data_IF_323863103971
#
_entry.id   IF_323863103971
#
_cell.length_a   1.000
_cell.length_b   1.000
_cell.length_c   1.000
_cell.angle_alpha   90.00
_cell.angle_beta   90.00
_cell.angle_gamma   90.00
#
_symmetry.space_group_name_H-M   'P 1'
#
loop_
_entity.id
_entity.type
_entity.pdbx_description
1 polymer ?
#
# COMPACT_ATOMS: atom_id res chain seq x y z
N UNK A 1 -0.61 -37.23 19.08
CA UNK A 1 -0.09 -36.49 17.91
C UNK A 1 -0.86 -35.91 17.43
N UNK A 2 -2.17 -35.99 16.89
CA UNK A 2 -3.19 -35.24 16.20
C UNK A 2 -3.21 -33.71 16.54
N UNK A 3 -3.72 -33.64 18.13
CA UNK A 3 -5.00 -32.92 18.22
C UNK A 3 -3.40 -31.51 18.62
N UNK A 4 -2.14 -31.80 18.42
CA UNK A 4 -1.47 -30.24 18.47
C UNK A 4 -0.70 -30.11 16.97
N UNK A 5 -1.00 -30.79 16.11
CA UNK A 5 -1.12 -30.76 14.77
C UNK A 5 -2.27 -30.02 14.16
N UNK A 6 -3.70 -30.33 15.02
CA UNK A 6 -4.60 -29.38 14.06
C UNK A 6 -4.76 -28.15 14.84
N UNK A 7 -4.15 -27.76 16.31
CA UNK A 7 -4.23 -26.81 16.53
C UNK A 7 -3.07 -25.89 15.75
N UNK A 8 -1.93 -25.88 15.71
CA UNK A 8 -0.87 -25.73 14.90
C UNK A 8 -1.25 -24.90 13.29
N UNK A 9 -2.43 -26.20 12.47
CA UNK A 9 -3.17 -25.65 11.03
C UNK A 9 -4.27 -24.46 11.61
N UNK A 10 -4.50 -24.50 12.80
CA UNK A 10 -5.61 -23.40 12.99
C UNK A 10 -5.34 -22.25 13.22
N UNK A 11 -4.32 -22.03 13.73
CA UNK A 11 -3.57 -21.04 14.09
C UNK A 11 -3.17 -20.68 13.23
N UNK A 12 -2.23 -21.24 11.77
CA UNK A 12 -1.64 -20.35 10.72
C UNK A 12 -2.72 -20.02 10.13
N UNK A 13 -4.09 -20.81 9.82
CA UNK A 13 -5.39 -20.58 8.72
C UNK A 13 -6.01 -18.99 9.19
N UNK A 14 -6.03 -18.79 10.98
CA UNK A 14 -6.27 -17.76 11.55
C UNK A 14 -5.30 -16.53 11.01
N UNK A 15 -4.16 -16.59 11.29
CA UNK A 15 -3.14 -15.68 10.84
C UNK A 15 -2.77 -15.50 9.47
N UNK A 16 -3.16 -15.72 8.51
CA UNK A 16 -3.56 -15.69 6.81
C UNK A 16 -4.46 -15.40 6.82
N UNK A 17 -5.59 -15.82 7.22
CA UNK A 17 -6.90 -14.58 7.55
C UNK A 17 -6.98 -13.52 7.59
N UNK A 18 -6.56 -13.06 8.96
CA UNK A 18 -6.10 -11.53 9.65
C UNK A 18 -5.39 -11.09 8.61
N UNK A 19 -4.18 -11.74 8.02
CA UNK A 19 -3.11 -10.76 7.33
C UNK A 19 -3.96 -10.56 5.96
N UNK A 20 -4.86 -11.79 5.39
CA UNK A 20 -5.51 -11.40 3.92
C UNK A 20 -6.42 -10.47 4.29
N UNK A 21 -6.89 -10.27 5.41
CA UNK A 21 -8.31 -9.18 5.42
C UNK A 21 -7.65 -7.70 5.36
N UNK A 22 -6.21 -7.72 6.75
CA UNK A 22 -5.31 -6.47 6.79
C UNK A 22 -5.03 -5.95 5.10
N UNK A 23 -4.39 -6.73 4.17
CA UNK A 23 -3.81 -6.50 3.14
C UNK A 23 -5.21 -5.54 2.45
N UNK A 24 -5.62 -6.60 2.21
CA UNK A 24 -7.22 -6.34 1.12
C UNK A 24 -7.76 -5.19 1.73
N UNK A 25 -8.18 -4.86 3.09
CA UNK A 25 -8.27 -3.52 3.53
C UNK A 25 -7.77 -2.11 3.63
N UNK A 26 -6.41 -2.46 3.45
CA UNK A 26 -5.19 -1.60 3.09
C UNK A 26 -5.11 -0.98 1.84
N UNK A 27 -5.34 -1.79 0.72
CA UNK A 27 -5.74 -1.84 -0.28
C UNK A 27 -6.87 -0.76 -0.44
N UNK A 28 -8.06 -1.50 -0.39
CA UNK A 28 -9.52 -0.76 -0.52
C UNK A 28 -9.73 0.74 0.56
N UNK A 29 -8.91 0.67 1.19
CA UNK A 29 -8.90 2.11 2.56
C UNK A 29 -7.79 3.39 1.17
N UNK A 30 -6.79 2.61 0.79
CA UNK A 30 -5.92 3.61 0.22
C UNK A 30 -6.61 4.10 -1.60
N UNK A 31 -7.14 3.75 -1.86
CA UNK A 31 -7.90 3.69 -3.16
C UNK A 31 -9.08 4.74 -2.85
N UNK A 32 -9.95 4.39 -1.78
CA UNK A 32 -11.35 5.15 -1.41
C UNK A 32 -11.13 6.48 -0.32
N UNK A 33 -9.64 6.29 -0.10
CA UNK A 33 -9.96 7.58 0.74
C UNK A 33 -9.34 8.98 0.39
N UNK A 34 -9.03 8.90 -0.88
CA UNK A 34 -8.17 10.03 -1.90
C UNK A 34 -9.22 10.25 -2.39
N UNK A 35 -10.51 9.35 -2.80
CA UNK A 35 -11.45 9.48 -3.95
C UNK A 35 -12.71 10.56 -3.16
N UNK A 36 -12.89 10.34 -1.81
CA UNK A 36 -13.75 10.84 -0.82
C UNK A 36 -13.36 12.45 -0.83
N UNK A 37 -12.23 13.30 -0.62
CA UNK A 37 -12.24 14.33 -0.72
C UNK A 37 -11.85 15.52 -1.84
N UNK A 38 -11.66 14.65 -3.26
CA UNK A 38 -11.36 14.66 -4.30
C UNK A 38 -11.88 16.54 -4.43
N UNK A 39 -13.16 16.71 -4.50
CA UNK A 39 -13.60 17.99 -4.86
C UNK A 39 -13.23 18.97 -3.70
N UNK A 40 -13.25 18.84 -2.40
CA UNK A 40 -12.77 19.28 -1.49
C UNK A 40 -11.25 19.87 -2.06
N UNK A 41 -10.58 19.24 -1.87
CA UNK A 41 -9.07 19.28 -1.98
C UNK A 41 -8.92 20.33 -3.24
N UNK A 42 -10.01 19.87 -4.65
CA UNK A 42 -9.87 21.08 -5.46
C UNK A 42 -10.25 22.09 -5.40
N UNK A 43 -11.25 22.49 -4.39
CA UNK A 43 -11.69 23.73 -3.95
C UNK A 43 -10.57 24.40 -2.78
N UNK A 44 -9.92 23.47 -1.81
CA UNK A 44 -8.77 23.74 -1.03
C UNK A 44 -7.21 24.48 -2.24
N UNK A 45 -7.23 23.55 -3.13
CA UNK A 45 -5.99 24.36 -3.82
C UNK A 45 -5.85 25.67 -4.90
N UNK A 46 -7.46 25.48 -5.41
CA UNK A 46 -7.96 27.00 -6.20
C UNK A 46 -7.91 28.20 -4.83
N UNK A 47 -8.67 28.10 -3.55
CA UNK A 47 -8.67 28.72 -2.92
C UNK A 47 -6.69 29.05 -2.70
N UNK A 48 -5.64 28.17 -2.39
CA UNK A 48 -4.80 28.84 -2.50
C UNK A 48 -3.64 29.43 -3.37
N UNK A 49 -4.20 28.75 -4.70
CA UNK A 49 -3.44 29.54 -5.95
C UNK A 49 -4.27 30.68 -6.12
N UNK A 50 -5.35 31.33 -5.86
CA UNK A 50 -5.64 32.21 -5.50
C UNK A 50 -5.20 33.59 -4.99
N UNK A 51 -4.78 32.80 -3.74
CA UNK A 51 -4.47 34.12 -2.32
C UNK A 51 -2.97 34.35 -3.41
N UNK A 52 -2.45 33.28 -4.00
CA UNK A 52 -0.94 33.71 -4.57
C UNK A 52 -1.28 34.45 -5.82
N UNK A 53 -2.17 34.95 -6.57
CA UNK A 53 -2.22 35.44 -7.36
C UNK A 53 -2.73 34.95 -8.65
N UNK A 54 -2.89 33.45 -8.62
CA UNK A 54 -2.73 32.70 -9.95
C UNK A 54 -4.46 31.99 -10.13
N UNK A 55 -4.48 31.85 -11.09
CA UNK A 55 -5.69 30.97 -11.36
C UNK A 55 -5.49 29.76 -11.72
N UNK A 56 -5.84 28.30 -11.23
CA UNK A 56 -5.66 27.02 -11.34
C UNK A 56 -6.21 26.73 -12.52
N UNK A 57 -5.50 26.31 -13.80
CA UNK A 57 -5.87 25.79 -14.73
C UNK A 57 -6.56 24.35 -14.40
N UNK A 58 -7.94 23.55 -15.17
CA UNK A 58 -8.18 22.45 -14.88
C UNK A 58 -7.08 21.47 -15.39
N UNK A 59 -5.99 21.95 -16.22
CA UNK A 59 -5.20 21.00 -17.00
C UNK A 59 -4.07 20.89 -16.00
N UNK A 60 -3.97 21.81 -15.24
CA UNK A 60 -2.81 21.68 -13.94
C UNK A 60 -3.65 20.90 -12.96
N UNK A 61 -4.71 21.07 -12.33
CA UNK A 61 -5.08 20.34 -11.61
C UNK A 61 -4.76 19.03 -11.75
N UNK A 62 -5.20 18.76 -12.97
CA UNK A 62 -4.81 17.15 -13.39
C UNK A 62 -3.94 16.62 -13.47
N UNK A 63 -2.87 17.17 -13.65
CA UNK A 63 -1.55 17.24 -13.85
C UNK A 63 -0.91 16.20 -12.57
N UNK A 64 -1.51 17.50 -11.30
CA UNK A 64 -1.15 17.03 -9.71
C UNK A 64 -1.93 15.87 -9.19
N UNK A 65 -3.09 15.78 -9.80
CA UNK A 65 -3.67 14.58 -8.97
C UNK A 65 -3.07 13.65 -9.79
N UNK A 66 -2.82 13.39 -11.30
CA UNK A 66 -2.46 12.31 -11.51
C UNK A 66 -1.11 12.27 -10.96
N UNK A 67 -0.25 13.20 -10.91
CA UNK A 67 1.11 12.97 -10.27
C UNK A 67 0.75 12.13 -8.63
N UNK A 68 -0.21 12.59 -8.03
CA UNK A 68 -0.55 12.15 -6.89
C UNK A 68 -0.75 10.74 -6.72
N UNK A 69 -1.58 9.94 -7.81
CA UNK A 69 -1.87 8.76 -8.29
C UNK A 69 -0.79 7.59 -8.80
N UNK A 70 0.47 8.59 -9.26
CA UNK A 70 1.26 7.67 -9.70
C UNK A 70 2.53 7.37 -8.61
N UNK A 71 2.39 8.61 -7.42
CA UNK A 71 3.63 8.50 -6.93
C UNK A 71 3.63 7.06 -6.03
N UNK A 72 2.61 6.18 -5.68
CA UNK A 72 1.98 4.91 -5.62
C UNK A 72 3.01 3.78 -6.32
N UNK A 73 2.97 3.80 -7.53
CA UNK A 73 3.81 2.92 -8.79
C UNK A 73 4.96 3.46 -8.36
N UNK A 74 5.58 4.10 -8.26
CA UNK A 74 7.03 4.69 -7.88
C UNK A 74 7.79 4.22 -6.38
N UNK A 75 6.27 4.23 -5.40
CA UNK A 75 6.84 3.20 -4.13
C UNK A 75 7.32 1.90 -4.54
N UNK A 76 6.24 1.64 -4.94
CA UNK A 76 6.17 -0.01 -5.63
C UNK A 76 7.25 -0.62 -6.17
N UNK A 77 8.22 0.39 -7.09
CA UNK A 77 9.28 0.17 -7.82
C UNK A 77 10.32 0.19 -7.21
N UNK A 78 10.31 1.27 -6.28
CA UNK A 78 11.58 0.94 -5.05
C UNK A 78 11.82 -0.32 -3.98
N UNK A 79 10.15 -1.13 -3.65
CA UNK A 79 10.02 -1.49 -2.76
C UNK A 79 10.34 -2.79 -3.59
N UNK A 80 10.18 -3.14 -4.74
CA UNK A 80 10.83 -4.65 -5.47
C UNK A 80 12.31 -3.93 -5.31
N UNK A 81 12.67 -3.44 -5.93
CA UNK A 81 14.38 -3.07 -5.97
C UNK A 81 15.10 -3.47 -4.61
N UNK A 82 14.59 -2.80 -3.35
CA UNK A 82 15.08 -3.07 -2.01
C UNK A 82 14.47 -3.76 -1.55
N UNK A 83 13.98 -5.02 -2.00
CA UNK A 83 13.39 -6.65 -0.93
C UNK A 83 14.13 -7.50 -1.30
N UNK A 84 14.98 -7.62 -2.51
CA UNK A 84 16.07 -8.53 -2.49
C UNK A 84 17.47 -7.90 -1.77
N UNK A 85 17.70 -7.04 -1.47
CA UNK A 85 18.97 -6.56 -0.92
C UNK A 85 18.26 -6.47 0.44
N UNK A 86 17.03 -6.47 1.00
CA UNK A 86 16.66 -6.76 2.34
C UNK A 86 16.93 -7.89 2.82
N UNK A 87 15.74 -8.74 2.11
CA UNK A 87 16.06 -10.23 2.07
C UNK A 87 17.33 -10.95 2.63
N UNK A 88 18.33 -10.56 1.73
CA UNK A 88 19.62 -11.02 1.65
C UNK A 88 20.65 -10.63 2.78
N UNK A 89 20.12 -9.46 3.45
CA UNK A 89 20.62 -9.00 4.58
C UNK A 89 20.35 -9.63 5.86
N UNK A 90 18.48 -9.23 6.10
CA UNK A 90 18.07 -9.75 7.19
C UNK A 90 17.23 -11.66 7.57
N UNK A 91 17.61 -12.24 6.15
CA UNK A 91 17.19 -13.81 6.27
C UNK A 91 18.24 -14.96 6.41
N UNK A 92 18.94 -14.52 7.57
CA UNK A 92 20.31 -15.21 7.66
C UNK A 92 20.02 -16.19 8.76
N UNK A 93 18.97 -15.41 9.87
CA UNK A 93 18.74 -16.12 10.93
C UNK A 93 17.20 -16.19 11.53
N UNK A 94 16.51 -16.16 10.72
CA UNK A 94 15.12 -15.84 11.39
C UNK A 94 13.79 -16.15 10.35
N UNK A 95 13.59 -17.55 9.87
CA UNK A 95 12.62 -17.44 8.51
C UNK A 95 11.22 -17.30 9.54
N UNK A 96 10.32 -16.67 8.88
CA UNK A 96 9.03 -16.13 8.65
C UNK A 96 8.31 -15.59 7.81
N UNK A 97 9.05 -15.14 7.20
CA UNK A 97 8.70 -13.73 6.49
C UNK A 97 8.59 -14.86 4.48
N UNK A 98 9.91 -15.15 4.39
CA UNK A 98 10.26 -16.10 3.39
C UNK A 98 9.96 -17.25 3.01
N UNK A 99 9.61 -17.88 4.11
CA UNK A 99 8.58 -19.12 3.66
C UNK A 99 7.22 -18.64 2.99
N UNK A 100 6.72 -17.52 3.48
CA UNK A 100 5.12 -16.92 3.02
C UNK A 100 5.45 -16.67 1.41
N UNK A 101 6.05 -16.18 1.14
CA UNK A 101 6.82 -15.61 -0.50
C UNK A 101 7.14 -16.60 -1.48
N UNK A 102 7.74 -17.59 -0.97
CA UNK A 102 8.49 -18.39 -1.43
C UNK A 102 7.58 -20.08 -2.16
N UNK A 103 6.05 -20.01 -1.34
CA UNK A 103 4.94 -21.31 -1.34
C UNK A 103 4.33 -20.27 -2.42
N UNK A 104 4.11 -19.60 -2.83
CA UNK A 104 3.20 -18.57 -3.59
C UNK A 104 3.59 -18.88 -5.23
N UNK A 105 5.02 -18.99 -5.27
CA UNK A 105 4.94 -19.81 -6.71
C UNK A 105 5.00 -20.63 -7.34
#
# INVERSE_FOLDING_TARGET
>A
MSSSVLLSRIRQVFIFSIVAFASNFEYGFSTTYLNTPVEEFKVFLNESFIRRGHTMSESTYTMLWNLILNIWFVGFFLGIWFSPLLNDRFGRKGGSIDEFTCKLY
#
